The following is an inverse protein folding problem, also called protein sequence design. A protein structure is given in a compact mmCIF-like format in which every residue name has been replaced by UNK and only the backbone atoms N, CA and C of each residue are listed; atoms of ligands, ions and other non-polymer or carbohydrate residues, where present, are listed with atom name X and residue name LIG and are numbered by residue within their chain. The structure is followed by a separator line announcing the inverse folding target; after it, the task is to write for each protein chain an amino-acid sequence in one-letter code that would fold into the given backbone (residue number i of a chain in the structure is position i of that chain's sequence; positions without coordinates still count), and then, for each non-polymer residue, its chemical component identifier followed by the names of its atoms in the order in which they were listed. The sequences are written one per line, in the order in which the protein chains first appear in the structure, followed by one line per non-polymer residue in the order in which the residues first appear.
data_IF_159380714426
#
_entry.id   IF_159380714426
#
_cell.length_a   1.000
_cell.length_b   1.000
_cell.length_c   1.000
_cell.angle_alpha   90.00
_cell.angle_beta   90.00
_cell.angle_gamma   90.00
#
_symmetry.space_group_name_H-M   'P 1'
#
loop_
_entity.id
_entity.type
_entity.pdbx_description
1 polymer ?
#
# COMPACT_ATOMS: atom_id res chain seq x y z
N UNK A 1 19.04 -69.77 -25.43
CA UNK A 1 20.15 -69.21 -25.40
C UNK A 1 19.42 -68.08 -25.39
N UNK A 2 18.87 -67.22 -24.11
CA UNK A 2 18.67 -66.27 -23.60
C UNK A 2 20.23 -65.39 -23.55
N UNK A 3 20.68 -64.88 -24.27
CA UNK A 3 21.34 -63.48 -23.79
C UNK A 3 21.12 -63.12 -22.32
N UNK A 4 21.64 -63.85 -21.14
CA UNK A 4 21.64 -63.10 -19.95
C UNK A 4 21.84 -61.64 -19.62
N UNK A 5 21.73 -60.31 -19.63
CA UNK A 5 21.84 -58.85 -19.46
C UNK A 5 23.22 -59.03 -18.82
N UNK A 6 24.31 -58.71 -18.81
CA UNK A 6 25.41 -58.36 -18.11
C UNK A 6 25.69 -57.44 -17.41
N UNK A 7 25.72 -57.56 -15.91
CA UNK A 7 24.89 -56.35 -14.59
C UNK A 7 25.82 -55.74 -14.38
N UNK A 8 27.39 -55.43 -15.33
CA UNK A 8 28.06 -54.20 -14.68
C UNK A 8 27.63 -53.20 -16.09
N UNK A 9 26.93 -53.49 -17.30
CA UNK A 9 26.55 -53.18 -18.57
C UNK A 9 25.44 -52.45 -18.08
N UNK A 10 24.38 -52.56 -17.26
CA UNK A 10 23.36 -52.65 -16.83
C UNK A 10 23.36 -51.38 -15.90
N UNK A 11 24.14 -51.67 -15.30
CA UNK A 11 24.70 -50.44 -13.81
C UNK A 11 25.62 -49.03 -15.03
N UNK A 12 26.05 -49.32 -15.75
CA UNK A 12 26.60 -48.40 -16.31
C UNK A 12 25.58 -47.69 -17.45
N UNK A 13 24.49 -48.27 -17.64
CA UNK A 13 23.64 -47.44 -18.58
C UNK A 13 22.63 -46.85 -17.67
N UNK A 14 21.95 -47.46 -16.49
CA UNK A 14 21.35 -46.61 -15.11
C UNK A 14 22.04 -45.40 -14.85
N UNK A 15 23.44 -45.66 -14.51
CA UNK A 15 24.66 -44.33 -14.38
C UNK A 15 24.53 -43.04 -15.61
N UNK A 16 24.30 -43.59 -16.47
CA UNK A 16 24.32 -42.60 -18.01
C UNK A 16 22.81 -41.84 -17.55
N UNK A 17 22.28 -42.94 -17.45
CA UNK A 17 20.94 -42.64 -17.43
C UNK A 17 20.44 -40.99 -16.44
N UNK A 18 21.47 -41.51 -15.32
CA UNK A 18 20.78 -40.34 -14.05
C UNK A 18 22.10 -39.31 -14.38
N UNK A 19 23.11 -39.37 -15.06
CA UNK A 19 23.87 -38.00 -15.85
C UNK A 19 23.77 -37.59 -16.24
N UNK A 20 22.25 -37.84 -17.85
CA UNK A 20 21.90 -37.11 -18.72
C UNK A 20 20.50 -36.21 -17.84
N UNK A 21 20.11 -37.13 -16.81
CA UNK A 21 19.03 -36.50 -16.56
C UNK A 21 19.28 -35.27 -15.26
N UNK A 22 20.49 -35.46 -14.69
CA UNK A 22 21.26 -34.31 -13.59
C UNK A 22 21.56 -32.95 -14.82
N UNK A 23 22.37 -33.66 -16.10
CA UNK A 23 22.33 -32.41 -17.19
C UNK A 23 21.61 -31.71 -17.55
N UNK A 24 20.23 -32.76 -18.15
CA UNK A 24 19.15 -32.08 -18.10
C UNK A 24 18.37 -30.93 -17.49
N UNK A 25 18.52 -31.44 -16.37
CA UNK A 25 17.73 -30.75 -15.08
C UNK A 25 18.43 -29.29 -14.59
N UNK A 26 19.98 -29.56 -15.16
CA UNK A 26 20.92 -28.23 -14.76
C UNK A 26 20.66 -27.32 -16.16
N UNK A 27 20.73 -27.55 -17.19
CA UNK A 27 20.27 -27.10 -18.20
C UNK A 27 18.72 -25.95 -18.25
N UNK A 28 17.99 -27.18 -17.86
CA UNK A 28 16.59 -26.13 -17.97
C UNK A 28 16.57 -25.17 -16.77
N UNK A 29 17.48 -25.50 -15.52
CA UNK A 29 17.53 -24.51 -14.45
C UNK A 29 18.02 -23.23 -15.12
N UNK A 30 18.93 -23.28 -15.53
CA UNK A 30 20.36 -21.99 -16.35
C UNK A 30 19.20 -21.64 -17.42
N UNK A 31 18.39 -22.09 -18.26
CA UNK A 31 17.39 -21.64 -18.85
C UNK A 31 16.19 -20.65 -18.34
N UNK A 32 15.65 -21.27 -17.47
CA UNK A 32 14.90 -20.34 -16.82
C UNK A 32 15.72 -19.43 -15.98
N UNK A 33 16.91 -19.59 -15.01
CA UNK A 33 17.60 -18.41 -14.59
C UNK A 33 17.63 -17.23 -15.83
N UNK A 34 17.92 -17.98 -17.15
CA UNK A 34 18.60 -16.75 -17.82
C UNK A 34 17.47 -16.25 -18.42
N UNK A 35 16.32 -16.92 -18.56
CA UNK A 35 14.68 -16.03 -19.13
C UNK A 35 14.19 -15.30 -17.98
N UNK A 36 14.42 -15.15 -16.57
CA UNK A 36 14.35 -14.02 -15.89
C UNK A 36 15.03 -13.38 -15.50
N UNK A 37 16.50 -13.26 -15.93
CA UNK A 37 17.32 -12.30 -15.81
C UNK A 37 17.24 -11.05 -17.07
N UNK A 38 17.18 -12.03 -18.16
CA UNK A 38 16.17 -11.04 -19.29
C UNK A 38 15.51 -11.10 -19.30
N UNK A 39 14.15 -11.03 -18.90
CA UNK A 39 12.96 -10.11 -18.07
C UNK A 39 12.97 -9.11 -17.68
N UNK A 40 14.15 -8.87 -16.47
CA UNK A 40 14.10 -8.49 -15.37
C UNK A 40 15.12 -7.41 -16.00
N UNK A 41 15.88 -7.46 -17.10
CA UNK A 41 16.76 -6.38 -17.94
C UNK A 41 15.50 -5.34 -18.53
N UNK A 42 14.74 -6.34 -19.27
CA UNK A 42 13.53 -5.25 -19.94
C UNK A 42 12.97 -4.32 -19.16
N UNK A 43 12.58 -5.35 -17.98
CA UNK A 43 11.57 -4.20 -17.16
C UNK A 43 12.84 -3.19 -16.51
N UNK A 44 13.61 -3.27 -16.25
CA UNK A 44 14.58 -2.08 -16.22
C UNK A 44 14.54 -0.68 -17.08
N UNK A 45 14.86 -1.47 -18.28
CA UNK A 45 15.08 -0.18 -19.23
C UNK A 45 13.46 0.45 -19.50
N UNK A 46 12.81 -0.20 -19.72
CA UNK A 46 11.19 0.73 -19.51
C UNK A 46 11.55 1.37 -18.21
N UNK A 47 11.62 1.37 -16.88
CA UNK A 47 12.02 2.20 -16.02
C UNK A 47 12.94 3.51 -16.32
N UNK A 48 14.13 3.01 -17.17
CA UNK A 48 15.22 3.96 -16.96
C UNK A 48 14.50 4.83 -18.14
N UNK A 49 13.53 4.21 -19.52
CA UNK A 49 12.74 5.03 -20.72
C UNK A 49 12.45 6.59 -19.55
N UNK A 50 11.30 5.77 -18.64
CA UNK A 50 9.80 6.28 -18.15
C UNK A 50 10.95 7.69 -17.49
N UNK A 51 11.52 7.29 -16.58
CA UNK A 51 12.59 8.36 -15.72
C UNK A 51 13.59 9.51 -16.24
N UNK A 52 13.78 9.04 -17.95
CA UNK A 52 14.30 10.05 -18.84
C UNK A 52 13.44 10.88 -19.40
N UNK A 53 11.88 10.22 -19.69
CA UNK A 53 10.84 11.18 -19.71
C UNK A 53 10.88 12.48 -19.17
N UNK A 54 10.19 12.16 -18.41
CA UNK A 54 9.86 12.30 -16.66
C UNK A 54 11.02 13.73 -16.37
N UNK A 55 12.02 13.37 -16.61
CA UNK A 55 13.51 14.53 -16.58
C UNK A 55 13.25 15.34 -16.98
N UNK A 56 12.90 15.20 -18.82
CA UNK A 56 12.54 15.97 -20.00
C UNK A 56 10.97 16.46 -19.42
N UNK A 57 10.03 16.24 -19.05
CA UNK A 57 9.49 16.85 -18.94
C UNK A 57 9.26 17.85 -17.46
N UNK A 58 10.04 17.51 -16.75
CA UNK A 58 10.61 18.36 -15.75
C UNK A 58 11.54 19.14 -16.02
N UNK A 59 12.41 19.42 -17.16
CA UNK A 59 13.13 20.37 -17.54
C UNK A 59 12.22 21.33 -18.45
N UNK A 60 11.10 20.91 -19.42
CA UNK A 60 10.33 21.83 -19.96
C UNK A 60 9.63 22.57 -19.31
N UNK A 61 9.26 22.25 -18.04
CA UNK A 61 8.26 22.83 -17.10
C UNK A 61 9.04 23.80 -16.03
N UNK A 62 10.40 23.56 -16.15
CA UNK A 62 11.59 24.64 -15.69
C UNK A 62 11.51 25.60 -16.67
N UNK A 63 11.73 25.48 -17.97
CA UNK A 63 12.15 26.23 -19.09
C UNK A 63 10.44 27.27 -19.31
N UNK A 64 9.68 26.63 -19.02
CA UNK A 64 8.28 27.35 -18.98
C UNK A 64 8.16 28.23 -18.03
N UNK A 65 8.55 27.98 -16.99
CA UNK A 65 8.51 28.75 -15.52
C UNK A 65 9.35 29.88 -15.53
N UNK A 66 10.73 29.70 -16.62
CA UNK A 66 11.65 30.43 -16.64
C UNK A 66 11.05 31.82 -17.66
N UNK A 67 10.86 30.83 -18.33
CA UNK A 67 10.26 31.92 -19.69
C UNK A 67 8.56 32.96 -19.06
N UNK A 68 7.84 32.30 -18.14
CA UNK A 68 7.06 33.09 -17.91
C UNK A 68 7.39 34.17 -17.14
N UNK A 69 8.90 33.78 -15.84
CA UNK A 69 9.44 34.79 -15.13
C UNK A 69 9.85 35.92 -15.71
N UNK A 70 10.55 35.73 -17.09
CA UNK A 70 11.00 36.47 -18.48
C UNK A 70 9.99 37.53 -18.90
N UNK A 71 8.23 37.00 -19.17
CA UNK A 71 7.72 37.73 -20.09
C UNK A 71 7.15 38.45 -19.11
N UNK A 72 6.87 39.85 -20.31
CA UNK A 72 6.20 41.69 -19.14
C UNK A 72 5.05 41.07 -18.47
N UNK A 73 4.73 41.82 -17.43
CA UNK A 73 4.18 41.09 -16.11
C UNK A 73 2.42 42.02 -16.25
N UNK A 74 2.12 41.31 -17.59
CA UNK A 74 0.15 41.05 -17.30
C UNK A 74 -0.63 39.79 -17.50
N UNK A 75 -0.13 38.38 -17.85
CA UNK A 75 -0.51 37.66 -18.44
C UNK A 75 -0.53 36.22 -17.38
N UNK A 76 0.70 36.16 -15.93
CA UNK A 76 1.08 34.88 -15.73
C UNK A 76 0.52 34.80 -13.88
N UNK A 77 0.15 36.14 -13.31
CA UNK A 77 -0.39 35.88 -12.08
C UNK A 77 -1.63 34.88 -11.83
N UNK A 78 -2.68 35.50 -12.92
CA UNK A 78 -4.46 34.69 -12.70
C UNK A 78 -4.17 33.46 -12.72
N UNK A 79 -3.28 33.18 -13.97
CA UNK A 79 -2.96 31.42 -14.42
C UNK A 79 -2.93 30.73 -13.20
N UNK A 80 -1.53 31.45 -12.33
CA UNK A 80 -1.03 30.48 -11.17
C UNK A 80 -1.44 30.25 -10.03
N UNK A 81 -2.46 31.84 -9.88
CA UNK A 81 -3.23 31.55 -8.55
C UNK A 81 -4.78 30.67 -9.15
N UNK A 82 -5.00 30.88 -10.15
CA UNK A 82 -6.02 29.89 -10.72
C UNK A 82 -5.56 28.49 -10.37
N UNK A 83 -4.69 27.82 -10.88
CA UNK A 83 -3.88 26.59 -10.86
C UNK A 83 -3.84 26.26 -9.42
N UNK A 84 -3.51 27.29 -8.61
CA UNK A 84 -3.40 27.01 -6.65
C UNK A 84 -4.88 26.57 -6.49
N UNK A 85 -5.91 27.12 -7.35
CA UNK A 85 -6.66 27.21 -6.20
C UNK A 85 -7.42 26.50 -7.00
N UNK A 86 -7.54 25.79 -7.96
CA UNK A 86 -7.49 23.82 -8.88
C UNK A 86 -7.23 22.61 -8.14
N UNK A 87 -5.66 23.13 -7.38
CA UNK A 87 -5.14 22.16 -7.02
C UNK A 87 -5.63 21.72 -5.61
N UNK A 88 -6.12 23.41 -5.02
CA UNK A 88 -6.78 23.20 -3.81
C UNK A 88 -8.14 22.56 -3.37
N UNK A 89 -8.51 22.25 -4.34
CA UNK A 89 -9.96 22.04 -5.05
C UNK A 89 -9.91 20.38 -5.06
N UNK A 90 -8.66 20.25 -6.03
CA UNK A 90 -8.73 18.55 -5.57
C UNK A 90 -8.59 17.75 -5.11
N UNK A 91 -7.48 18.13 -4.38
CA UNK A 91 -7.27 17.61 -2.74
C UNK A 91 -8.22 18.06 -1.74
N UNK A 92 -8.89 18.62 -1.98
CA UNK A 92 -10.47 18.51 -0.88
C UNK A 92 -11.47 17.66 -1.30
N UNK A 93 -11.68 17.83 -2.96
CA UNK A 93 -11.94 16.55 -3.48
C UNK A 93 -11.69 14.88 -3.93
N UNK A 94 -10.51 14.69 -3.74
CA UNK A 94 -9.84 13.56 -3.20
C UNK A 94 -10.02 13.16 -1.96
N UNK A 95 -9.91 14.48 -0.68
CA UNK A 95 -10.26 13.84 0.37
C UNK A 95 -11.41 13.63 0.75
N UNK A 96 -12.81 14.15 0.04
CA UNK A 96 -13.93 13.97 -0.10
C UNK A 96 -14.62 12.48 -0.78
N UNK A 97 -13.96 12.23 -1.64
CA UNK A 97 -14.05 11.02 -2.46
C UNK A 97 -13.57 9.67 -1.53
N UNK A 98 -12.53 10.20 -1.30
CA UNK A 98 -11.94 9.20 -0.10
C UNK A 98 -12.76 8.54 1.20
N UNK A 99 -12.52 9.90 1.71
CA UNK A 99 -13.92 9.56 2.42
C UNK A 99 -15.39 9.06 2.52
N UNK A 100 -15.58 9.35 1.48
CA UNK A 100 -16.87 8.73 0.97
C UNK A 100 -17.04 7.14 0.34
N UNK A 101 -15.75 6.97 -0.18
CA UNK A 101 -15.71 5.66 -0.56
C UNK A 101 -15.36 4.62 0.47
N UNK A 102 -14.86 5.18 1.92
CA UNK A 102 -14.69 4.86 3.29
C UNK A 102 -15.94 4.00 3.79
N UNK A 103 -17.25 5.65 3.88
CA UNK A 103 -17.98 5.41 3.98
C UNK A 103 -18.95 4.40 3.84
N UNK A 104 -19.17 4.37 2.32
CA UNK A 104 -19.52 3.56 1.61
C UNK A 104 -19.57 1.57 1.87
N UNK A 105 -17.97 1.60 1.67
CA UNK A 105 -17.35 0.76 2.39
C UNK A 105 -17.86 0.21 3.93
N UNK A 106 -17.93 0.96 4.87
CA UNK A 106 -18.82 0.65 5.99
C UNK A 106 -19.81 0.62 5.53
N UNK A 107 -20.43 1.25 4.91
CA UNK A 107 -22.03 0.73 5.08
C UNK A 107 -22.42 -0.77 4.20
N UNK A 108 -21.72 -1.01 3.15
CA UNK A 108 -21.69 -2.33 2.37
C UNK A 108 -21.48 -3.37 3.52
N UNK A 109 -20.68 -3.56 4.17
CA UNK A 109 -20.30 -4.40 5.43
C UNK A 109 -21.32 -4.27 6.34
N UNK A 110 -22.52 -3.19 6.60
CA UNK A 110 -23.51 -3.18 7.28
C UNK A 110 -24.95 -4.09 6.26
N UNK A 111 -24.52 -3.81 5.16
CA UNK A 111 -25.63 -4.27 3.94
C UNK A 111 -25.70 -5.87 3.78
N UNK A 112 -24.54 -6.73 4.43
CA UNK A 112 -24.34 -8.13 4.05
C UNK A 112 -24.61 -8.93 4.86
N UNK A 113 -25.40 -8.66 6.06
CA UNK A 113 -26.27 -9.31 7.19
C UNK A 113 -28.01 -9.64 7.01
N UNK A 114 -28.09 -10.37 5.70
CA UNK A 114 -29.26 -11.24 5.97
C UNK A 114 -29.40 -12.19 7.20
N UNK A 115 -30.34 -12.07 8.35
CA UNK A 115 -30.74 -13.11 9.22
C UNK A 115 -30.18 -12.44 10.74
N UNK A 116 -30.80 -12.06 11.32
CA UNK A 116 -31.87 -12.58 12.75
C UNK A 116 -30.74 -11.90 13.90
N UNK A 117 -30.65 -11.07 14.44
CA UNK A 117 -30.76 -10.32 15.68
C UNK A 117 -29.74 -9.40 16.26
N UNK A 118 -28.24 -9.65 15.29
CA UNK A 118 -27.08 -8.61 15.33
C UNK A 118 -26.78 -7.72 14.55
N UNK A 119 -27.62 -6.47 14.44
CA UNK A 119 -27.55 -5.73 12.92
C UNK A 119 -25.94 -5.12 12.70
N UNK A 120 -25.18 -5.42 11.84
CA UNK A 120 -23.70 -4.32 11.78
C UNK A 120 -24.27 -2.88 11.14
N UNK A 121 -25.11 -2.51 10.77
CA UNK A 121 -25.94 -0.91 11.15
C UNK A 121 -25.93 -0.73 12.83
N UNK A 122 -25.97 -1.26 13.39
CA UNK A 122 -25.59 -1.08 14.64
C UNK A 122 -24.19 -0.75 15.05
N UNK A 123 -23.21 -1.38 14.81
CA UNK A 123 -22.19 -1.73 15.28
C UNK A 123 -21.11 -0.26 14.35
N UNK A 124 -21.70 0.31 13.47
CA UNK A 124 -21.12 1.58 13.21
C UNK A 124 -22.15 3.22 13.89
N UNK A 125 -23.18 2.57 14.19
CA UNK A 125 -23.80 3.48 14.87
C UNK A 125 -23.66 3.12 16.76
N UNK A 126 -23.12 1.90 17.47
CA UNK A 126 -22.32 1.93 18.76
C UNK A 126 -20.90 2.56 18.32
N UNK A 127 -20.79 2.56 17.75
CA UNK A 127 -18.90 2.99 17.38
C UNK A 127 -18.84 4.49 17.08
N UNK A 128 -19.79 5.06 16.74
CA UNK A 128 -20.10 6.46 16.58
C UNK A 128 -21.03 6.95 17.87
N UNK A 129 -21.30 5.96 18.74
CA UNK A 129 -22.00 6.47 19.90
C UNK A 129 -20.72 6.26 20.99
N UNK A 130 -19.42 6.25 20.29
CA UNK A 130 -18.07 5.81 21.45
C UNK A 130 -17.90 7.34 21.28
N UNK A 131 -18.27 8.07 20.90
CA UNK A 131 -17.55 9.47 19.83
C UNK A 131 -16.03 9.34 19.66
N UNK A 132 -15.23 8.61 18.88
CA UNK A 132 -14.39 8.04 18.98
C UNK A 132 -13.39 9.39 18.52
N UNK A 133 -11.94 9.69 18.94
CA UNK A 133 -11.66 10.64 18.95
C UNK A 133 -10.98 10.87 17.12
N UNK A 134 -10.66 11.89 16.56
CA UNK A 134 -9.69 12.08 15.22
C UNK A 134 -8.74 12.55 15.52
N UNK A 135 -7.82 12.11 15.13
CA UNK A 135 -6.05 12.25 15.27
C UNK A 135 -5.55 12.34 13.77
N UNK A 136 -4.95 13.62 14.39
CA UNK A 136 -4.55 14.61 13.05
C UNK A 136 -2.87 14.56 12.95
N UNK A 137 -1.85 14.67 13.96
CA UNK A 137 -0.93 14.74 14.69
C UNK A 137 -0.69 14.31 15.63
N UNK A 138 0.85 14.02 16.14
CA UNK A 138 1.14 14.09 17.51
C UNK A 138 1.79 15.42 17.94
N UNK A 139 1.34 15.84 19.14
CA UNK A 139 1.62 16.99 19.64
C UNK A 139 2.27 16.51 20.81
N UNK A 140 1.75 15.76 22.06
CA UNK A 140 2.71 14.98 22.95
C UNK A 140 3.29 13.64 22.11
N UNK A 141 4.40 13.56 23.36
CA UNK A 141 4.76 11.91 22.87
C UNK A 141 4.01 11.05 23.07
N UNK A 142 3.12 11.18 24.09
CA UNK A 142 2.32 10.06 23.88
C UNK A 142 0.51 9.88 23.54
N UNK A 143 0.34 11.16 22.64
CA UNK A 143 -1.27 11.49 21.86
C UNK A 143 -1.17 10.11 21.13
N UNK A 144 -0.23 9.53 20.23
CA UNK A 144 -0.63 8.87 19.57
C UNK A 144 -0.80 7.26 19.95
N UNK A 145 0.05 6.78 20.97
CA UNK A 145 -0.51 5.57 22.19
C UNK A 145 -2.44 5.88 22.53
N UNK A 146 -2.03 7.05 23.26
CA UNK A 146 -3.83 7.43 24.21
C UNK A 146 -4.72 7.03 23.00
N UNK A 147 -4.39 7.48 21.73
CA UNK A 147 -5.27 7.48 20.39
C UNK A 147 -5.47 6.30 20.04
N UNK A 148 -3.97 5.32 19.84
CA UNK A 148 -4.43 4.08 19.59
C UNK A 148 -5.15 2.78 20.43
N UNK A 149 -4.77 3.48 22.02
CA UNK A 149 -5.37 2.71 23.28
C UNK A 149 -6.84 2.67 23.06
N UNK A 150 -7.21 4.55 22.97
CA UNK A 150 -8.80 4.33 23.05
C UNK A 150 -9.64 4.03 21.57
N UNK A 151 -8.93 4.38 20.92
CA UNK A 151 -9.69 3.20 19.13
C UNK A 151 -9.83 2.04 19.65
N UNK A 152 -8.91 1.42 20.03
CA UNK A 152 -9.38 -0.13 20.44
C UNK A 152 -10.42 -0.06 21.22
N UNK A 153 -10.11 -0.10 22.29
CA UNK A 153 -11.27 -0.06 23.33
C UNK A 153 -12.64 0.31 22.69
N UNK A 154 -12.99 1.29 21.74
CA UNK A 154 -14.22 1.64 20.97
C UNK A 154 -14.41 0.74 20.33
N UNK A 155 -13.58 -0.07 19.46
CA UNK A 155 -13.84 -0.86 18.61
C UNK A 155 -13.87 -1.93 19.21
N UNK A 156 -13.49 -2.82 20.33
CA UNK A 156 -14.18 -3.80 21.05
C UNK A 156 -15.42 -3.44 21.88
N UNK A 157 -15.63 -2.14 22.18
CA UNK A 157 -16.93 -1.98 22.90
C UNK A 157 -17.94 -1.65 21.13
N UNK A 158 -17.65 -1.61 20.22
CA UNK A 158 -18.26 -1.34 19.45
C UNK A 158 -19.08 -3.19 18.72
N UNK A 159 -18.20 -4.06 19.12
CA UNK A 159 -18.04 -5.14 18.27
C UNK A 159 -17.99 -5.39 17.15
N UNK A 160 -16.57 -4.40 17.05
CA UNK A 160 -15.63 -4.64 15.28
C UNK A 160 -15.17 -5.41 14.83
N UNK A 161 -15.09 -6.58 13.95
CA UNK A 161 -14.50 -7.32 13.85
C UNK A 161 -12.95 -7.10 13.35
N UNK A 162 -11.92 -8.20 13.37
CA UNK A 162 -10.26 -7.51 13.38
C UNK A 162 -10.27 -7.64 11.86
N UNK A 163 -10.89 -7.77 10.40
CA UNK A 163 -11.22 -7.55 9.17
C UNK A 163 -11.15 -6.41 9.00
N UNK A 164 -12.41 -5.58 9.75
CA UNK A 164 -12.80 -3.95 9.89
C UNK A 164 -12.05 -2.87 10.69
N UNK A 165 -11.58 -3.13 11.42
CA UNK A 165 -10.91 -2.61 13.04
C UNK A 165 -10.22 -1.61 11.76
N UNK A 166 -9.11 -1.57 10.81
CA UNK A 166 -8.21 -0.75 10.28
C UNK A 166 -9.15 0.36 9.49
N UNK A 167 -10.64 -0.04 8.68
CA UNK A 167 -11.34 0.73 8.23
C UNK A 167 -11.77 1.72 8.83
N UNK A 168 -12.01 1.40 10.31
CA UNK A 168 -12.89 2.27 11.27
C UNK A 168 -11.95 3.63 12.01
N UNK A 169 -10.59 2.47 12.32
CA UNK A 169 -9.83 3.82 12.57
C UNK A 169 -9.05 4.83 11.57
N UNK A 170 -9.24 3.86 10.48
CA UNK A 170 -8.51 5.09 9.43
C UNK A 170 -8.55 6.41 9.02
N UNK A 171 -10.54 5.78 9.39
CA UNK A 171 -11.55 7.03 8.82
C UNK A 171 -11.31 8.07 10.13
N UNK A 172 -10.59 8.07 11.25
CA UNK A 172 -10.55 8.83 12.23
C UNK A 172 -9.15 9.39 11.92
N UNK A 173 -8.51 9.02 10.90
CA UNK A 173 -7.37 9.78 10.82
C UNK A 173 -7.48 11.57 10.08
N UNK A 174 -6.94 12.23 10.50
CA UNK A 174 -6.91 13.75 9.55
C UNK A 174 -5.69 14.22 9.39
N UNK A 175 -5.50 15.04 8.37
CA UNK A 175 -4.28 16.04 8.70
C UNK A 175 -3.15 15.09 7.99
N UNK A 176 -1.58 15.71 8.62
CA UNK A 176 -0.87 14.43 8.30
C UNK A 176 -0.96 13.23 8.51
N UNK A 177 -1.70 12.79 9.61
CA UNK A 177 -2.11 11.51 10.16
C UNK A 177 -2.53 10.63 8.90
N UNK A 178 -3.20 11.31 7.67
CA UNK A 178 -3.97 10.98 6.57
C UNK A 178 -3.03 10.53 5.77
N UNK A 179 -2.49 11.29 5.41
CA UNK A 179 -1.54 11.28 4.41
C UNK A 179 -0.54 10.27 4.64
N UNK A 180 -0.12 10.18 5.85
CA UNK A 180 0.95 8.71 6.18
C UNK A 180 -0.07 7.62 5.83
N UNK A 181 -0.99 7.45 6.54
CA UNK A 181 -2.12 5.95 5.73
C UNK A 181 -2.59 5.74 4.32
N UNK A 182 -2.33 7.23 3.32
CA UNK A 182 -2.60 7.29 2.20
C UNK A 182 -1.14 6.13 1.79
N UNK A 183 -0.15 6.93 2.01
CA UNK A 183 1.13 6.69 1.59
C UNK A 183 1.56 5.40 2.39
N UNK A 184 1.41 4.71 3.46
CA UNK A 184 1.29 2.94 3.76
C UNK A 184 0.36 2.39 2.76
N UNK A 185 -1.13 2.82 2.62
CA UNK A 185 -1.82 2.15 1.78
C UNK A 185 -1.19 1.98 0.43
N UNK A 186 -0.48 2.75 -0.26
CA UNK A 186 0.18 2.59 -1.29
C UNK A 186 1.65 1.23 -1.92
N UNK A 187 2.04 1.90 -0.63
CA UNK A 187 2.85 0.81 -0.66
C UNK A 187 2.76 -0.63 -0.12
N UNK A 188 1.44 -0.36 0.42
CA UNK A 188 1.21 -2.56 0.70
C UNK A 188 0.51 -3.02 -0.79
N UNK A 189 0.25 -2.26 -1.47
CA UNK A 189 -0.13 -3.06 -2.97
C UNK A 189 -1.51 -2.88 -2.96
N UNK A 190 -2.57 -2.33 -1.76
CA UNK A 190 -3.61 -1.84 -1.48
C UNK A 190 -4.39 -3.59 -1.26
N UNK A 191 -3.40 -4.51 -0.51
CA UNK A 191 -4.06 -5.49 0.25
C UNK A 191 -4.24 -4.99 1.68
N UNK A 192 -5.01 -6.04 1.86
CA UNK A 192 -5.41 -5.99 3.27
C UNK A 192 -4.95 -6.04 4.35
N UNK A 193 -4.48 -4.70 5.55
CA UNK A 193 -3.77 -4.69 6.02
C UNK A 193 -4.37 -5.00 7.71
N UNK A 194 -3.80 -5.95 8.52
CA UNK A 194 -4.52 -6.62 9.63
C UNK A 194 -4.06 -5.15 10.81
N UNK A 195 -5.09 -5.34 11.78
CA UNK A 195 -5.07 -4.39 13.36
C UNK A 195 -3.90 -4.36 13.35
N UNK A 196 -3.00 -5.85 13.91
CA UNK A 196 -1.23 -6.14 14.74
C UNK A 196 -0.47 -4.97 14.01
N UNK A 197 -0.88 -5.37 12.20
CA UNK A 197 0.22 -4.59 11.33
C UNK A 197 0.09 -3.45 10.95
N UNK A 198 -0.84 -2.83 11.30
CA UNK A 198 -1.74 -0.87 11.52
C UNK A 198 -0.71 -0.71 12.67
N UNK A 199 -0.94 -0.98 14.06
CA UNK A 199 -0.36 -0.60 15.04
C UNK A 199 1.01 -0.53 15.12
N UNK A 200 1.39 -1.65 14.80
CA UNK A 200 2.92 -1.72 14.46
C UNK A 200 3.63 -0.44 13.20
N UNK A 201 3.04 -0.31 12.12
CA UNK A 201 3.28 0.64 11.26
C UNK A 201 2.84 2.40 12.02
N UNK A 202 1.76 1.87 12.60
CA UNK A 202 1.45 2.97 13.45
C UNK A 202 2.10 4.05 14.33
N UNK A 203 2.56 3.24 15.70
CA UNK A 203 3.13 3.55 16.31
C UNK A 203 4.93 3.14 15.69
N UNK A 204 5.35 2.63 14.93
CA UNK A 204 6.95 3.26 14.72
C UNK A 204 6.86 4.95 13.42
N UNK A 205 5.56 5.36 13.59
CA UNK A 205 5.57 6.63 12.42
C UNK A 205 5.34 7.81 13.92
N UNK A 206 4.20 7.54 14.39
CA UNK A 206 3.57 8.66 14.96
C UNK A 206 4.26 8.45 16.64
N UNK A 207 4.96 7.58 17.31
CA UNK A 207 5.52 7.45 18.12
C UNK A 207 7.21 7.68 18.60
N UNK A 208 7.65 9.05 19.24
CA UNK A 208 9.02 9.18 19.27
C UNK A 208 9.37 8.12 19.85
N UNK A 209 10.68 7.60 19.51
CA UNK A 209 11.59 6.67 19.49
C UNK A 209 11.48 6.62 21.39
N UNK A 210 11.69 8.01 21.65
CA UNK A 210 12.28 8.09 23.57
C UNK A 210 11.24 7.47 24.41
N UNK A 211 9.82 6.61 23.92
CA UNK A 211 9.41 5.95 24.77
C UNK A 211 9.44 4.35 24.43
N UNK A 212 9.93 3.95 23.30
CA UNK A 212 9.87 2.89 22.90
C UNK A 212 10.54 1.92 23.89
N UNK A 213 10.95 2.08 24.64
CA UNK A 213 12.08 1.08 25.46
C UNK A 213 11.16 1.04 27.01
N UNK A 214 10.32 0.01 27.09
CA UNK A 214 10.27 0.03 28.44
C UNK A 214 9.93 -2.08 28.47
#
# INVERSE_FOLDING_TARGET
MELQPHPQLRHHAEHLDFMLYQTQKNLDATRVYANQTHAHIIEQGEAIKLLNNDRKALRQQRAKKDATIMAPPNRTNNDAMMQLLQTLLADRETERAERQANIAALQNLANQGHGNHDHPGSKLKNFQNTNPRVFSKTEEPLDADDWLQTMENNLEVAGVEANEMVLFATHYLAGPARAWWTSTRAMNGGQFMTWADFKLKFSKYHVPRVLSRR
#
